data_IF_859422672822
#
_entry.id   IF_859422672822
#
_cell.length_a   1.000
_cell.length_b   1.000
_cell.length_c   1.000
_cell.angle_alpha   90.00
_cell.angle_beta   90.00
_cell.angle_gamma   90.00
#
_symmetry.space_group_name_H-M   'P 1'
#
loop_
_entity.id
_entity.type
_entity.pdbx_description
1 polymer ?
#
# COMPACT_ATOMS: atom_id res chain seq x y z
N UNK A 1 -41.32 -23.31 32.01
CA UNK A 1 -41.41 -21.84 30.87
C UNK A 1 -42.56 -21.54 30.78
N UNK A 2 -42.83 -20.66 31.27
CA UNK A 2 -44.03 -19.88 30.34
C UNK A 2 -44.11 -20.02 29.27
N UNK A 3 -45.44 -20.78 29.33
CA UNK A 3 -46.50 -20.75 27.05
C UNK A 3 -47.74 -20.28 27.06
N UNK A 4 -47.94 -19.42 26.64
CA UNK A 4 -49.20 -18.91 26.31
C UNK A 4 -49.68 -19.20 24.77
N UNK A 5 -51.30 -19.98 24.88
CA UNK A 5 -51.31 -21.18 24.07
C UNK A 5 -52.42 -20.24 23.54
N UNK A 6 -53.01 -19.58 22.26
CA UNK A 6 -53.97 -19.01 21.58
C UNK A 6 -54.48 -20.53 21.18
N UNK A 7 -55.80 -20.42 22.08
CA UNK A 7 -56.67 -21.24 21.10
C UNK A 7 -58.45 -20.67 20.75
N UNK A 8 -58.82 -21.36 19.45
CA UNK A 8 -59.93 -21.39 19.27
C UNK A 8 -59.81 -19.87 18.09
N UNK A 9 -58.62 -19.69 17.46
CA UNK A 9 -57.88 -18.64 16.43
C UNK A 9 -57.74 -19.47 15.29
N UNK A 10 -58.39 -20.68 15.01
CA UNK A 10 -58.10 -21.22 13.32
C UNK A 10 -58.43 -20.34 12.23
N UNK A 11 -59.28 -19.31 12.04
CA UNK A 11 -59.53 -18.26 11.10
C UNK A 11 -58.71 -17.03 10.99
N UNK A 12 -57.54 -16.67 11.85
CA UNK A 12 -56.84 -15.81 12.00
C UNK A 12 -55.57 -15.79 11.74
N UNK A 13 -55.80 -14.83 10.92
CA UNK A 13 -54.74 -14.43 9.69
C UNK A 13 -53.64 -13.33 9.96
N UNK A 14 -54.05 -12.16 11.10
CA UNK A 14 -53.73 -11.34 11.50
C UNK A 14 -53.17 -10.95 12.76
N UNK A 15 -52.21 -10.74 13.56
CA UNK A 15 -52.27 -10.68 15.19
C UNK A 15 -51.73 -9.60 15.42
N UNK A 16 -52.15 -8.19 15.94
CA UNK A 16 -51.70 -7.60 16.30
C UNK A 16 -51.97 -7.02 17.79
N UNK A 17 -50.35 -6.76 17.83
CA UNK A 17 -50.49 -7.28 19.45
C UNK A 17 -49.98 -5.46 20.42
N UNK A 18 -49.25 -5.03 19.11
CA UNK A 18 -48.47 -3.20 19.33
C UNK A 18 -49.32 -2.69 20.68
N UNK A 19 -47.91 -2.05 21.09
CA UNK A 19 -48.02 -1.41 22.70
C UNK A 19 -48.56 -1.98 23.76
N UNK A 20 -49.21 -3.24 23.73
CA UNK A 20 -49.37 -4.31 24.72
C UNK A 20 -48.65 -4.48 26.14
N UNK A 21 -48.23 -3.24 26.82
CA UNK A 21 -47.39 -3.46 27.97
C UNK A 21 -46.98 -4.53 28.83
N UNK A 22 -48.13 -5.14 29.21
CA UNK A 22 -48.28 -6.35 29.56
C UNK A 22 -47.44 -7.70 29.33
N UNK A 23 -46.63 -7.45 27.93
CA UNK A 23 -46.41 -8.77 27.47
C UNK A 23 -44.72 -8.86 27.29
N UNK A 24 -44.23 -9.46 27.63
CA UNK A 24 -42.79 -9.68 27.49
C UNK A 24 -42.20 -10.70 26.58
N UNK A 25 -41.13 -11.31 25.98
CA UNK A 25 -40.58 -12.20 24.92
C UNK A 25 -40.44 -13.22 25.68
N UNK A 26 -40.57 -13.81 26.75
CA UNK A 26 -40.05 -14.72 27.93
C UNK A 26 -40.64 -15.88 27.50
N UNK A 27 -41.65 -16.48 26.64
CA UNK A 27 -42.36 -17.42 26.37
C UNK A 27 -42.70 -18.06 25.37
N UNK A 28 -43.34 -19.02 25.29
CA UNK A 28 -43.42 -19.69 24.16
C UNK A 28 -44.42 -19.35 23.59
N UNK A 29 -44.95 -19.09 22.44
CA UNK A 29 -46.32 -18.94 21.52
C UNK A 29 -47.02 -19.74 20.66
N UNK A 30 -48.15 -20.39 21.32
CA UNK A 30 -48.69 -21.50 20.82
C UNK A 30 -49.95 -21.94 20.00
N UNK A 31 -50.15 -21.90 18.66
CA UNK A 31 -51.79 -21.46 18.04
C UNK A 31 -51.54 -20.74 16.64
N UNK A 32 -49.84 -20.54 16.50
CA UNK A 32 -49.86 -19.72 15.72
C UNK A 32 -50.29 -19.82 13.97
N UNK A 33 -50.16 -20.93 13.84
CA UNK A 33 -50.08 -21.74 12.75
C UNK A 33 -50.77 -21.06 11.49
N UNK A 34 -51.69 -20.60 11.61
CA UNK A 34 -52.73 -19.72 9.94
C UNK A 34 -52.15 -18.06 10.32
N UNK A 35 -50.95 -18.05 11.13
CA UNK A 35 -50.91 -16.90 11.26
C UNK A 35 -49.96 -16.33 10.02
N UNK A 36 -50.52 -15.12 8.99
CA UNK A 36 -49.68 -14.65 8.66
C UNK A 36 -48.46 -13.20 8.57
N UNK A 37 -49.38 -12.49 9.71
CA UNK A 37 -48.89 -11.48 9.89
C UNK A 37 -48.84 -11.39 11.57
N UNK A 38 -47.79 -11.01 11.83
CA UNK A 38 -47.47 -10.62 13.70
C UNK A 38 -46.75 -9.29 14.14
N UNK A 39 -47.51 -8.39 14.74
CA UNK A 39 -47.26 -7.37 15.07
C UNK A 39 -46.83 -7.43 16.40
N UNK A 40 -45.82 -7.30 17.14
CA UNK A 40 -45.68 -7.44 18.49
C UNK A 40 -44.53 -6.21 18.89
N UNK A 41 -44.86 -4.79 18.14
CA UNK A 41 -43.79 -3.82 18.47
C UNK A 41 -44.48 -3.21 19.95
N UNK A 42 -43.42 -2.82 20.42
CA UNK A 42 -43.31 -2.20 21.98
C UNK A 42 -43.39 -3.31 22.98
N UNK A 43 -42.89 -4.85 22.48
CA UNK A 43 -42.55 -5.80 23.71
C UNK A 43 -41.31 -5.44 25.01
N UNK A 44 -41.26 -5.53 25.52
CA UNK A 44 -39.81 -5.91 26.14
C UNK A 44 -39.37 -6.90 25.98
N UNK A 45 -38.31 -7.31 25.33
CA UNK A 45 -37.78 -8.14 24.35
C UNK A 45 -36.48 -8.32 25.28
N UNK A 46 -36.24 -8.07 26.32
CA UNK A 46 -35.20 -8.18 27.39
C UNK A 46 -34.27 -9.68 27.31
N UNK A 47 -35.36 -10.18 27.31
CA UNK A 47 -35.09 -12.08 27.66
C UNK A 47 -35.75 -12.27 26.79
N UNK A 48 -35.01 -12.79 25.13
CA UNK A 48 -35.79 -13.74 24.15
C UNK A 48 -35.67 -14.71 24.46
N UNK A 49 -37.00 -15.50 24.45
CA UNK A 49 -37.06 -16.86 24.34
C UNK A 49 -37.05 -17.54 22.73
N UNK A 50 -36.05 -18.32 22.31
CA UNK A 50 -35.94 -19.13 20.86
C UNK A 50 -36.76 -19.99 20.30
N UNK A 51 -37.87 -20.24 21.68
CA UNK A 51 -39.05 -21.06 20.59
C UNK A 51 -40.04 -20.09 20.69
N UNK A 52 -40.23 -18.71 20.86
CA UNK A 52 -41.51 -17.48 20.63
C UNK A 52 -42.72 -17.77 19.58
N UNK A 53 -41.45 -17.76 18.56
CA UNK A 53 -42.16 -17.87 17.54
C UNK A 53 -42.44 -19.35 16.91
N UNK A 54 -41.87 -20.48 17.50
CA UNK A 54 -41.72 -21.66 17.12
C UNK A 54 -43.01 -22.56 16.31
N UNK A 55 -44.33 -21.83 16.50
CA UNK A 55 -45.32 -22.48 16.11
C UNK A 55 -46.26 -21.65 15.10
N UNK A 56 -45.41 -20.23 14.75
CA UNK A 56 -45.62 -19.36 13.33
C UNK A 56 -45.53 -20.00 12.33
N UNK A 57 -45.01 -21.07 11.38
CA UNK A 57 -44.62 -21.38 10.45
C UNK A 57 -44.48 -21.27 9.37
N UNK A 58 -46.14 -20.25 9.29
CA UNK A 58 -46.61 -19.78 7.59
C UNK A 58 -46.52 -18.17 7.87
N UNK A 59 -46.00 -17.93 8.57
CA UNK A 59 -46.07 -16.97 8.79
C UNK A 59 -44.99 -15.68 7.91
N UNK A 60 -45.62 -14.55 7.22
CA UNK A 60 -45.36 -13.46 5.92
C UNK A 60 -44.41 -12.30 6.41
N UNK A 61 -45.20 -11.73 7.42
CA UNK A 61 -44.65 -10.49 7.73
C UNK A 61 -44.38 -10.36 9.37
N UNK A 62 -43.35 -10.31 9.80
CA UNK A 62 -43.11 -10.25 11.27
C UNK A 62 -42.60 -8.53 12.07
N UNK A 63 -43.80 -7.86 12.55
CA UNK A 63 -43.23 -6.34 12.98
C UNK A 63 -42.77 -6.17 14.37
N UNK A 64 -41.50 -6.24 15.09
CA UNK A 64 -40.82 -6.06 16.37
C UNK A 64 -39.96 -4.47 16.19
N UNK A 65 -40.77 -3.41 15.82
CA UNK A 65 -40.86 -2.33 16.57
C UNK A 65 -40.12 -2.13 17.62
N UNK A 66 -39.10 -0.97 18.25
CA UNK A 66 -39.12 -0.49 19.41
C UNK A 66 -39.47 -1.59 20.42
N UNK A 67 -38.43 -2.41 20.42
CA UNK A 67 -38.93 -3.79 21.61
C UNK A 67 -37.66 -4.13 22.12
N UNK A 68 -36.62 -3.94 22.38
CA UNK A 68 -35.33 -3.80 22.80
C UNK A 68 -35.15 -4.84 22.42
N UNK A 69 -35.14 -5.22 21.32
CA UNK A 69 -34.93 -6.81 20.75
C UNK A 69 -33.01 -6.96 20.39
N UNK A 70 -32.36 -5.71 20.50
CA UNK A 70 -30.90 -5.55 20.69
C UNK A 70 -30.62 -6.49 22.13
N UNK A 71 -31.26 -6.54 22.78
CA UNK A 71 -30.73 -6.96 24.35
C UNK A 71 -30.97 -8.25 24.67
N UNK A 72 -32.02 -8.61 24.27
CA UNK A 72 -32.46 -10.25 23.78
C UNK A 72 -31.82 -11.06 23.07
N UNK A 73 -31.31 -10.72 21.60
CA UNK A 73 -30.19 -11.00 20.95
C UNK A 73 -28.89 -10.93 21.33
N UNK A 74 -27.98 -10.72 22.71
CA UNK A 74 -27.23 -10.81 23.13
C UNK A 74 -26.48 -11.65 23.12
N UNK A 75 -27.20 -12.57 23.45
CA UNK A 75 -27.35 -14.01 24.45
C UNK A 75 -27.48 -15.09 23.57
N UNK A 76 -28.79 -14.89 22.52
CA UNK A 76 -28.74 -15.86 21.48
C UNK A 76 -27.82 -15.90 20.24
N UNK A 77 -26.69 -16.87 20.78
CA UNK A 77 -25.98 -17.18 19.99
C UNK A 77 -25.46 -17.87 18.59
N UNK A 78 -27.34 -18.67 18.06
CA UNK A 78 -27.51 -18.95 17.21
C UNK A 78 -28.58 -17.90 16.24
N UNK A 79 -29.09 -17.26 16.35
CA UNK A 79 -30.67 -16.26 16.36
C UNK A 79 -31.93 -17.42 16.27
N UNK A 80 -31.80 -17.99 17.22
CA UNK A 80 -33.05 -19.44 17.04
C UNK A 80 -34.33 -19.12 16.89
N UNK A 81 -34.35 -17.89 16.99
CA UNK A 81 -36.29 -17.02 17.33
C UNK A 81 -36.74 -17.37 16.02
N UNK A 82 -36.23 -16.48 15.06
CA UNK A 82 -36.11 -16.83 13.64
C UNK A 82 -36.43 -18.41 13.38
N UNK A 83 -35.58 -19.50 13.37
CA UNK A 83 -35.09 -20.61 13.07
C UNK A 83 -36.76 -21.03 12.44
N UNK A 84 -36.70 -21.57 11.11
CA UNK A 84 -37.72 -22.56 10.27
C UNK A 84 -38.37 -21.52 9.91
N UNK A 85 -39.15 -19.94 10.29
CA UNK A 85 -39.77 -19.42 9.74
C UNK A 85 -39.52 -18.94 8.29
N UNK A 86 -39.78 -19.84 7.31
CA UNK A 86 -39.02 -20.24 5.73
C UNK A 86 -39.98 -18.91 4.51
N UNK A 87 -40.94 -18.71 5.08
CA UNK A 87 -42.41 -18.01 4.42
C UNK A 87 -42.16 -16.64 5.00
N UNK A 88 -41.40 -16.27 5.75
CA UNK A 88 -40.89 -14.57 6.24
C UNK A 88 -40.64 -13.99 4.67
N UNK A 89 -41.19 -12.91 4.52
CA UNK A 89 -40.93 -12.05 3.30
C UNK A 89 -40.94 -10.63 3.96
N UNK A 90 -41.16 -10.23 5.24
CA UNK A 90 -41.13 -9.08 5.63
C UNK A 90 -40.84 -9.20 6.83
N UNK A 91 -39.94 -8.18 7.06
CA UNK A 91 -39.48 -8.42 8.82
C UNK A 91 -39.34 -6.48 9.08
N UNK A 92 -39.54 -5.87 10.22
CA UNK A 92 -39.32 -4.97 10.73
C UNK A 92 -38.92 -4.59 11.95
N UNK A 93 -37.71 -4.24 11.88
CA UNK A 93 -36.93 -4.32 13.30
C UNK A 93 -36.13 -3.21 13.55
N UNK A 94 -37.41 -2.00 13.09
CA UNK A 94 -36.68 -0.47 13.50
C UNK A 94 -36.47 -0.43 14.76
N UNK A 95 -36.27 0.76 14.91
CA UNK A 95 -36.14 1.25 16.56
C UNK A 95 -35.33 0.29 17.97
N UNK A 96 -34.62 -0.77 17.55
CA UNK A 96 -34.36 -1.60 17.84
C UNK A 96 -32.80 -1.53 18.88
N UNK A 97 -32.05 -0.37 18.63
CA UNK A 97 -30.94 -0.05 19.21
C UNK A 97 -29.66 -1.19 18.87
N UNK A 98 -29.85 -1.34 17.63
CA UNK A 98 -28.76 -2.47 17.07
C UNK A 98 -27.76 -2.16 16.27
N UNK A 99 -26.71 -2.98 17.00
CA UNK A 99 -24.92 -2.33 16.31
C UNK A 99 -24.52 -3.51 15.43
N UNK A 100 -23.57 -2.85 14.63
CA UNK A 100 -23.02 -4.15 13.68
C UNK A 100 -22.59 -5.56 14.54
N UNK A 101 -22.63 -5.51 15.78
CA UNK A 101 -22.74 -7.15 16.87
C UNK A 101 -24.16 -7.61 16.31
N UNK A 102 -25.08 -7.37 15.40
CA UNK A 102 -26.32 -8.02 14.92
C UNK A 102 -25.37 -9.25 13.87
N UNK A 103 -25.50 -10.50 14.18
CA UNK A 103 -24.98 -11.69 13.14
C UNK A 103 -26.19 -11.97 12.02
N UNK A 104 -25.58 -12.10 11.04
CA UNK A 104 -26.28 -12.43 9.56
C UNK A 104 -26.85 -13.83 9.97
N UNK A 105 -26.64 -14.53 11.28
CA UNK A 105 -27.21 -15.84 11.23
C UNK A 105 -28.53 -16.15 11.91
N UNK A 106 -29.09 -14.82 12.19
CA UNK A 106 -30.24 -14.10 11.95
C UNK A 106 -31.12 -14.47 10.65
N UNK A 107 -30.99 -14.45 9.81
CA UNK A 107 -31.83 -14.88 8.69
C UNK A 107 -31.48 -15.90 8.04
N UNK A 108 -30.81 -17.00 8.55
CA UNK A 108 -30.67 -18.25 7.94
C UNK A 108 -31.59 -18.73 7.28
N UNK A 109 -32.74 -18.76 7.79
CA UNK A 109 -34.14 -19.88 7.17
C UNK A 109 -34.45 -18.51 6.40
N UNK A 110 -34.31 -17.23 5.78
CA UNK A 110 -35.25 -16.52 5.10
C UNK A 110 -34.40 -15.94 4.17
N UNK A 111 -33.05 -16.35 3.82
CA UNK A 111 -32.45 -15.95 2.71
C UNK A 111 -33.39 -16.22 1.22
N UNK A 112 -34.02 -17.30 0.79
CA UNK A 112 -34.78 -17.55 0.08
C UNK A 112 -36.21 -16.76 -0.30
N UNK A 113 -36.79 -15.99 0.92
CA UNK A 113 -37.68 -15.64 0.73
C UNK A 113 -38.01 -14.27 1.86
N UNK A 114 -37.12 -13.36 2.11
CA UNK A 114 -37.21 -12.73 2.59
C UNK A 114 -37.30 -10.97 1.47
N UNK A 115 -38.17 -10.59 1.29
CA UNK A 115 -38.24 -9.36 0.24
C UNK A 115 -37.56 -8.05 0.41
N UNK A 116 -38.36 -7.67 2.20
CA UNK A 116 -38.14 -6.13 2.59
C UNK A 116 -37.72 -6.89 4.14
N UNK A 117 -36.22 -6.10 4.22
CA UNK A 117 -35.88 -5.48 5.31
C UNK A 117 -35.92 -3.87 6.08
N UNK A 118 -36.54 -3.80 7.59
CA UNK A 118 -36.75 -2.14 7.95
C UNK A 118 -35.86 -2.68 9.20
N UNK A 119 -34.39 -1.48 9.09
CA UNK A 119 -33.31 -1.66 10.16
C UNK A 119 -33.06 -0.18 10.19
N UNK A 120 -34.56 0.54 10.23
CA UNK A 120 -34.81 1.87 10.37
C UNK A 120 -34.51 2.75 12.21
N UNK A 121 -33.59 3.28 12.44
CA UNK A 121 -33.24 3.97 13.34
C UNK A 121 -32.84 2.80 14.54
N UNK A 122 -31.72 2.61 14.02
CA UNK A 122 -30.31 1.84 14.93
C UNK A 122 -29.61 2.11 14.76
N UNK A 123 -28.27 1.84 14.82
CA UNK A 123 -27.22 2.29 15.34
C UNK A 123 -26.12 1.21 14.47
N UNK A 124 -26.26 0.92 13.38
CA UNK A 124 -25.34 0.60 12.30
C UNK A 124 -24.31 1.11 11.77
N UNK A 125 -23.53 1.37 11.71
CA UNK A 125 -22.18 1.73 11.13
C UNK A 125 -21.77 1.22 9.52
N UNK A 126 -22.65 0.28 9.35
CA UNK A 126 -22.01 -0.65 7.94
C UNK A 126 -23.62 -1.23 7.70
N UNK A 127 -23.63 -1.56 6.65
CA UNK A 127 -24.50 -3.03 6.35
C UNK A 127 -24.24 -4.18 7.21
N UNK A 128 -25.22 -4.19 8.30
CA UNK A 128 -25.12 -5.92 9.27
C UNK A 128 -24.96 -7.03 8.43
N UNK A 129 -24.94 -7.21 6.69
CA UNK A 129 -25.89 -8.59 6.88
C UNK A 129 -24.34 -8.95 5.17
N UNK A 130 -24.22 -9.79 4.93
CA UNK A 130 -23.55 -10.67 3.76
C UNK A 130 -24.63 -10.57 2.96
N UNK A 131 -25.47 -9.68 1.92
CA UNK A 131 -26.10 -9.12 1.38
C UNK A 131 -26.28 -9.96 0.13
N UNK A 132 -25.42 -10.68 -0.40
CA UNK A 132 -25.15 -11.29 -1.64
C UNK A 132 -25.49 -12.85 -1.48
N UNK A 133 -26.44 -13.39 -0.16
CA UNK A 133 -26.97 -14.39 0.49
C UNK A 133 -28.38 -14.50 -0.03
N UNK A 134 -28.80 -13.05 0.08
CA UNK A 134 -30.12 -13.31 -0.08
C UNK A 134 -30.74 -13.49 -1.71
N UNK A 135 -31.84 -13.83 -2.48
CA UNK A 135 -32.19 -14.03 -3.58
C UNK A 135 -33.14 -13.37 -3.74
N UNK A 136 -34.06 -13.06 -2.88
CA UNK A 136 -35.52 -12.39 -3.33
C UNK A 136 -35.24 -10.49 -2.50
N UNK A 137 -34.43 -10.10 -1.88
CA UNK A 137 -34.95 -9.36 -0.99
C UNK A 137 -34.15 -8.39 -2.12
N UNK A 138 -35.61 -7.22 -1.84
CA UNK A 138 -35.14 -5.85 -3.11
C UNK A 138 -36.09 -4.50 -2.33
N UNK A 139 -36.13 -4.43 -0.59
CA UNK A 139 -36.50 -3.64 -0.21
C UNK A 139 -35.78 -3.88 1.07
N UNK A 140 -34.66 -2.43 1.56
CA UNK A 140 -33.63 -2.35 2.59
C UNK A 140 -34.04 -0.91 2.94
N UNK A 141 -34.17 -1.19 4.60
CA UNK A 141 -34.67 0.19 4.31
C UNK A 141 -33.38 0.50 6.06
N UNK A 142 -32.45 1.79 5.72
CA UNK A 142 -31.51 1.67 6.71
C UNK A 142 -31.51 2.84 6.94
N UNK A 143 -32.43 4.08 7.31
CA UNK A 143 -32.70 5.31 7.67
C UNK A 143 -31.85 5.38 8.88
N UNK A 144 -31.40 6.33 9.17
CA UNK A 144 -31.67 7.05 10.72
C UNK A 144 -30.23 5.83 11.72
N UNK A 145 -29.84 5.49 10.81
CA UNK A 145 -28.56 5.09 11.50
C UNK A 145 -27.51 5.38 11.64
N UNK A 146 -25.94 5.26 11.63
CA UNK A 146 -24.56 5.70 11.89
C UNK A 146 -23.84 5.38 10.68
N UNK A 147 -24.30 5.38 9.53
CA UNK A 147 -23.76 4.63 8.26
C UNK A 147 -22.78 6.38 7.71
N UNK A 148 -21.78 6.14 7.43
CA UNK A 148 -20.99 6.87 6.98
C UNK A 148 -20.82 7.42 5.77
N UNK A 149 -20.97 6.24 5.23
CA UNK A 149 -20.47 5.46 3.76
C UNK A 149 -20.72 3.88 3.52
N UNK A 150 -20.91 3.43 1.73
CA UNK A 150 -21.12 2.04 1.94
C UNK A 150 -19.69 1.82 1.38
N UNK A 151 -19.06 0.35 1.84
CA UNK A 151 -17.94 0.17 1.29
C UNK A 151 -18.12 -0.46 -0.17
N UNK A 152 -17.08 -0.25 -1.05
CA UNK A 152 -16.90 -1.79 -2.41
C UNK A 152 -17.59 -2.87 -2.49
N UNK A 153 -17.84 -3.67 -1.31
CA UNK A 153 -18.11 -5.05 -1.18
C UNK A 153 -19.62 -4.90 -0.72
N UNK A 154 -20.41 -3.99 0.37
CA UNK A 154 -21.62 -3.65 0.16
C UNK A 154 -22.24 -3.42 -1.10
N UNK A 155 -21.48 -1.90 -1.92
CA UNK A 155 -21.65 -1.82 -3.04
C UNK A 155 -22.12 -2.98 -4.39
N UNK A 156 -21.00 -3.67 -4.34
CA UNK A 156 -21.03 -5.31 -5.04
C UNK A 156 -22.46 -5.66 -4.91
N UNK A 157 -22.76 -5.94 -3.30
CA UNK A 157 -23.12 -6.61 -3.03
C UNK A 157 -24.99 -6.57 -3.37
N UNK A 158 -25.51 -4.97 -3.20
CA UNK A 158 -26.23 -4.60 -3.38
C UNK A 158 -26.77 -4.70 -5.06
N UNK A 159 -25.84 -4.46 -6.09
CA UNK A 159 -25.84 -4.83 -7.43
C UNK A 159 -26.06 -5.84 -7.68
N UNK A 160 -25.62 -7.15 -7.04
CA UNK A 160 -25.98 -8.71 -7.54
C UNK A 160 -27.23 -8.45 -6.97
N UNK A 161 -28.05 -7.90 -5.80
CA UNK A 161 -29.45 -8.13 -5.22
C UNK A 161 -30.04 -7.29 -6.04
N UNK A 162 -29.31 -6.21 -7.04
CA UNK A 162 -30.32 -5.23 -8.03
C UNK A 162 -31.04 -6.94 -8.99
N UNK A 163 -29.52 -6.96 -9.94
CA UNK A 163 -29.85 -7.79 -10.40
C UNK A 163 -31.08 -9.13 -10.07
N UNK A 164 -30.58 -9.98 -9.34
CA UNK A 164 -31.26 -10.94 -8.34
C UNK A 164 -32.30 -10.83 -8.31
N UNK A 165 -33.36 -9.31 -7.96
CA UNK A 165 -34.63 -8.89 -7.84
C UNK A 165 -35.40 -8.35 -8.83
N UNK A 166 -34.76 -9.12 -10.05
CA UNK A 166 -35.46 -7.88 -11.61
C UNK A 166 -35.33 -6.69 -11.58
N UNK A 167 -34.93 -6.31 -10.98
CA UNK A 167 -34.29 -4.38 -11.10
C UNK A 167 -35.08 -4.11 -10.12
N UNK A 168 -35.86 -4.27 -9.08
CA UNK A 168 -36.76 -3.60 -8.33
C UNK A 168 -35.78 -3.00 -6.80
N UNK A 169 -34.72 -2.85 -6.58
CA UNK A 169 -34.16 -3.07 -5.39
C UNK A 169 -33.96 -1.77 -4.99
N UNK A 170 -34.64 -1.59 -4.00
CA UNK A 170 -34.82 -0.52 -3.25
C UNK A 170 -33.85 -0.03 -1.80
N UNK A 171 -33.32 1.07 -1.71
CA UNK A 171 -32.22 0.96 -0.67
C UNK A 171 -32.94 2.79 0.15
N UNK A 172 -33.13 2.81 1.23
CA UNK A 172 -33.44 3.74 1.88
C UNK A 172 -32.41 4.15 3.03
N UNK A 173 -31.56 5.48 2.98
CA UNK A 173 -30.73 5.62 3.34
C UNK A 173 -30.71 7.02 3.90
N UNK A 174 -31.59 7.74 4.08
CA UNK A 174 -31.69 9.28 4.37
C UNK A 174 -31.74 9.07 6.17
N UNK A 175 -31.31 10.31 6.90
CA UNK A 175 -30.80 10.77 8.27
C UNK A 175 -29.80 9.94 8.89
N UNK A 176 -28.68 8.85 7.94
CA UNK A 176 -27.52 8.82 7.99
C UNK A 176 -26.33 9.93 8.10
N UNK A 177 -25.47 9.59 9.10
CA UNK A 177 -24.22 10.77 8.98
C UNK A 177 -22.75 10.67 8.19
N UNK A 178 -23.94 10.90 6.46
CA UNK A 178 -22.76 10.46 5.33
C UNK A 178 -21.69 11.23 5.55
N UNK A 179 -20.19 11.09 5.21
CA UNK A 179 -19.35 11.28 5.06
C UNK A 179 -18.66 11.17 3.41
N UNK A 180 -18.29 12.60 3.07
CA UNK A 180 -17.78 12.86 1.48
C UNK A 180 -16.41 13.50 1.99
N UNK A 181 -15.56 12.38 1.80
CA UNK A 181 -13.98 12.53 1.78
C UNK A 181 -13.31 11.37 0.98
N UNK A 182 -11.90 11.37 1.01
CA UNK A 182 -11.15 10.31 -0.40
C UNK A 182 -11.69 9.08 -0.23
N UNK A 183 -12.22 8.70 1.04
CA UNK A 183 -12.51 7.16 1.31
C UNK A 183 -13.55 6.95 1.35
N UNK A 184 -14.85 7.74 0.60
CA UNK A 184 -15.89 7.85 -0.05
C UNK A 184 -16.51 8.12 -1.42
N UNK A 185 -15.58 8.56 -2.09
CA UNK A 185 -15.60 9.03 -3.02
C UNK A 185 -15.91 7.91 -4.18
N UNK A 186 -15.88 6.55 -3.95
CA UNK A 186 -16.57 5.48 -4.97
C UNK A 186 -17.91 5.07 -4.36
N UNK A 187 -18.47 5.07 -3.27
CA UNK A 187 -19.79 5.47 -2.97
C UNK A 187 -20.77 6.56 -3.50
N UNK A 188 -19.57 7.55 -3.67
CA UNK A 188 -20.56 8.97 -4.18
C UNK A 188 -20.68 8.79 -5.66
N UNK A 189 -19.73 8.27 -6.17
CA UNK A 189 -19.62 8.23 -7.68
C UNK A 189 -21.13 7.00 -8.05
N UNK A 190 -21.17 5.55 -7.16
CA UNK A 190 -22.00 4.66 -7.40
C UNK A 190 -23.05 5.40 -6.98
N UNK A 191 -23.49 6.29 -6.20
CA UNK A 191 -25.32 6.50 -5.73
C UNK A 191 -25.31 7.33 -7.17
N UNK A 192 -24.56 8.34 -7.93
CA UNK A 192 -25.37 8.55 -9.30
C UNK A 192 -25.25 8.01 -10.41
N UNK A 193 -24.62 6.59 -10.41
CA UNK A 193 -24.55 6.06 -11.75
C UNK A 193 -25.65 4.39 -11.62
N UNK A 194 -25.84 3.94 -10.34
CA UNK A 194 -26.69 3.33 -10.53
C UNK A 194 -27.97 3.18 -10.43
N UNK A 195 -28.50 2.28 -10.73
CA UNK A 195 -30.02 1.80 -11.57
C UNK A 195 -30.86 1.72 -9.86
N UNK A 196 -30.23 1.43 -8.93
CA UNK A 196 -30.90 1.11 -7.90
C UNK A 196 -31.41 2.10 -7.15
N UNK A 197 -33.01 2.20 -6.67
CA UNK A 197 -33.44 3.26 -6.15
C UNK A 197 -33.26 3.67 -4.89
N UNK A 198 -32.97 5.04 -4.91
CA UNK A 198 -32.71 5.50 -3.37
C UNK A 198 -33.78 6.83 -3.08
N UNK A 199 -33.93 6.91 -1.64
CA UNK A 199 -35.05 7.88 -1.36
C UNK A 199 -34.30 9.31 -1.65
N UNK A 200 -34.35 10.30 -1.27
CA UNK A 200 -34.51 11.68 -1.50
C UNK A 200 -33.56 12.03 -2.80
N UNK A 201 -33.87 11.30 -3.73
CA UNK A 201 -33.77 11.42 -5.51
C UNK A 201 -31.80 10.78 -5.73
N UNK A 202 -31.52 10.20 -4.20
CA UNK A 202 -30.11 9.65 -4.21
C UNK A 202 -29.03 10.65 -4.20
N UNK A 203 -29.54 12.26 -3.46
CA UNK A 203 -28.65 13.73 -3.02
C UNK A 203 -29.28 13.10 -1.36
N UNK A 204 -28.24 13.39 -0.94
CA UNK A 204 -27.69 13.19 0.63
C UNK A 204 -27.05 14.19 1.02
N UNK A 205 -26.75 14.86 2.43
CA UNK A 205 -25.90 15.57 2.90
C UNK A 205 -25.01 14.96 3.47
N UNK A 206 -24.17 15.22 3.64
CA UNK A 206 -22.63 14.48 3.69
C UNK A 206 -21.48 15.51 4.58
N UNK A 207 -20.39 15.59 5.01
CA UNK A 207 -19.38 15.94 6.38
C UNK A 207 -18.17 15.87 5.47
N UNK A 208 -17.73 17.00 4.68
CA UNK A 208 -16.02 16.69 4.57
C UNK A 208 -15.71 16.80 5.71
N UNK A 209 -13.49 16.96 5.23
CA UNK A 209 -12.71 16.85 6.55
C UNK A 209 -12.92 18.21 7.76
N UNK A 210 -13.43 18.91 6.73
CA UNK A 210 -13.17 20.49 7.44
C UNK A 210 -14.04 20.64 8.21
N UNK A 211 -15.58 19.68 8.51
CA UNK A 211 -16.60 19.51 9.13
C UNK A 211 -17.88 20.42 8.37
N UNK A 212 -17.69 20.85 7.19
CA UNK A 212 -18.05 21.78 6.36
C UNK A 212 -19.38 20.42 5.44
N UNK A 213 -20.14 20.64 5.82
CA UNK A 213 -21.84 20.47 5.23
C UNK A 213 -21.79 20.75 4.40
N UNK A 214 -22.14 19.55 2.85
CA UNK A 214 -22.29 19.43 1.60
C UNK A 214 -23.03 18.63 1.23
N UNK A 215 -23.15 18.50 -0.22
CA UNK A 215 -24.19 17.24 -0.62
C UNK A 215 -23.90 16.78 -1.79
N UNK A 216 -24.11 15.38 -1.45
CA UNK A 216 -23.54 14.11 -2.38
C UNK A 216 -23.25 14.62 -3.88
N UNK A 217 -25.07 15.06 -4.73
CA UNK A 217 -24.72 15.60 -5.69
C UNK A 217 -23.50 17.07 -6.01
N UNK A 218 -23.27 17.43 -5.01
CA UNK A 218 -22.07 18.84 -5.46
C UNK A 218 -20.93 18.30 -5.22
N UNK A 219 -20.82 17.00 -4.83
CA UNK A 219 -19.15 16.15 -4.52
C UNK A 219 -19.28 15.48 -6.09
N UNK A 220 -20.09 14.76 -6.18
CA UNK A 220 -20.57 14.18 -7.30
C UNK A 220 -19.94 15.20 -8.93
N UNK A 221 -20.68 16.53 -9.11
CA UNK A 221 -20.21 17.21 -9.55
C UNK A 221 -18.68 18.09 -9.72
N UNK A 222 -18.10 17.17 -8.68
CA UNK A 222 -16.18 17.80 -8.24
C UNK A 222 -15.46 16.62 -8.49
N UNK A 223 -16.51 15.49 -8.70
CA UNK A 223 -16.00 14.14 -8.33
C UNK A 223 -14.19 14.17 -8.76
N UNK A 224 -14.01 14.47 -10.28
CA UNK A 224 -12.60 14.34 -10.56
C UNK A 224 -12.10 15.44 -9.86
N UNK A 225 -11.76 16.72 -9.15
CA UNK A 225 -11.37 17.42 -8.69
C UNK A 225 -10.81 16.95 -7.87
N UNK A 226 -12.21 16.42 -7.04
CA UNK A 226 -12.02 15.34 -5.60
C UNK A 226 -10.73 14.87 -5.66
N UNK A 227 -11.04 13.71 -6.45
CA UNK A 227 -9.82 12.36 -6.72
C UNK A 227 -8.49 12.98 -6.96
N UNK A 228 -8.15 13.99 -7.98
CA UNK A 228 -6.72 14.40 -7.99
C UNK A 228 -6.14 14.96 -7.14
N UNK A 229 -7.01 15.65 -6.11
CA UNK A 229 -6.62 16.06 -4.82
C UNK A 229 -6.02 15.18 -3.80
N UNK A 230 -6.74 13.90 -3.96
CA UNK A 230 -6.63 12.02 -2.85
C UNK A 230 -5.18 11.84 -3.49
N UNK A 231 -5.38 12.02 -4.71
CA UNK A 231 -4.19 11.44 -5.82
C UNK A 231 -2.72 12.16 -5.18
N UNK A 232 -2.70 13.50 -5.28
CA UNK A 232 -1.80 14.22 -5.40
C UNK A 232 -1.22 14.27 -3.83
N UNK A 233 -1.97 13.78 -2.93
CA UNK A 233 -1.29 13.77 -1.71
C UNK A 233 -0.41 12.81 -1.06
N UNK A 234 -1.01 11.55 -1.90
CA UNK A 234 0.19 10.49 -1.53
C UNK A 234 1.11 11.10 -2.24
N UNK A 235 1.29 11.23 -3.93
CA UNK A 235 2.66 11.83 -4.18
C UNK A 235 3.04 12.61 -4.03
N UNK A 236 2.72 13.62 -3.36
CA UNK A 236 3.54 14.27 -2.36
C UNK A 236 4.71 13.86 -1.38
N UNK A 237 3.65 13.28 -0.71
CA UNK A 237 4.44 12.60 0.64
C UNK A 237 5.86 11.52 -0.19
N UNK A 238 4.90 10.67 -1.21
CA UNK A 238 6.09 10.20 -2.13
C UNK A 238 7.60 10.36 -2.27
N UNK A 239 7.34 11.92 -3.04
CA UNK A 239 8.09 12.83 -3.36
C UNK A 239 8.97 13.42 -2.29
N UNK A 240 8.54 13.86 -1.58
CA UNK A 240 9.06 14.26 -0.51
C UNK A 240 10.08 13.30 0.78
N UNK A 241 9.43 11.72 0.73
CA UNK A 241 10.48 10.77 1.45
C UNK A 241 11.23 10.32 0.43
N UNK A 242 11.23 10.41 -1.14
CA UNK A 242 12.26 9.86 -2.07
C UNK A 242 13.42 11.01 -2.01
N UNK A 243 13.24 12.01 -1.89
CA UNK A 243 13.92 13.30 -1.89
C UNK A 243 14.92 13.45 -0.28
N UNK A 244 13.92 13.11 0.78
CA UNK A 244 14.80 12.90 2.04
C UNK A 244 16.20 11.71 1.90
N UNK A 245 15.47 10.57 1.48
CA UNK A 245 16.63 9.62 1.26
C UNK A 245 17.45 9.62 0.13
N UNK A 246 17.28 10.29 -0.94
CA UNK A 246 18.84 10.70 -1.90
C UNK A 246 19.55 11.71 -1.11
N UNK A 247 19.14 13.00 0.05
CA UNK A 247 19.50 13.65 0.54
C UNK A 247 20.84 12.89 1.30
N UNK A 248 19.67 12.15 1.82
CA UNK A 248 20.57 11.06 2.92
C UNK A 248 21.94 10.42 2.48
N UNK A 249 21.60 9.62 1.20
CA UNK A 249 22.44 8.92 0.11
C UNK A 249 23.81 9.88 -0.03
N UNK A 250 23.49 10.92 -0.51
CA UNK A 250 24.08 12.32 -0.85
C UNK A 250 25.37 12.61 0.48
N UNK A 251 24.75 12.77 1.78
CA UNK A 251 25.12 13.00 2.88
C UNK A 251 26.45 11.98 3.49
N UNK A 252 26.00 10.59 3.32
CA UNK A 252 26.70 9.62 3.62
C UNK A 252 27.70 9.52 2.04
N UNK A 253 27.11 9.48 1.17
CA UNK A 253 28.68 9.31 -0.02
C UNK A 253 29.53 10.62 0.27
N UNK A 254 29.23 12.03 0.35
CA UNK A 254 30.01 13.00 1.24
C UNK A 254 31.16 12.34 1.81
N UNK A 255 30.73 11.99 3.36
CA UNK A 255 31.15 11.63 4.37
C UNK A 255 32.15 10.24 3.96
N UNK A 256 31.74 9.33 3.23
CA UNK A 256 33.08 8.25 2.34
C UNK A 256 33.38 8.72 1.83
N UNK A 257 33.07 10.00 0.81
CA UNK A 257 34.23 10.19 -0.37
C UNK A 257 35.41 9.72 -0.71
N UNK A 258 35.84 10.37 0.26
CA UNK A 258 37.59 9.41 0.48
C UNK A 258 38.02 7.77 0.25
N UNK A 259 36.78 6.93 1.06
CA UNK A 259 36.82 5.69 1.15
C UNK A 259 36.60 4.97 -0.41
N UNK A 260 35.27 5.69 -0.73
CA UNK A 260 35.04 5.56 -2.44
C UNK A 260 35.95 5.78 -3.48
N UNK A 261 36.43 7.10 -3.44
CA UNK A 261 37.66 7.19 -4.44
C UNK A 261 38.78 6.21 -4.29
N UNK A 262 38.88 5.61 -2.90
CA UNK A 262 40.08 4.43 -2.49
C UNK A 262 39.66 3.04 -3.16
N UNK A 263 38.23 2.77 -3.25
CA UNK A 263 37.46 1.74 -3.46
C UNK A 263 37.86 1.70 -5.02
N UNK A 264 37.04 2.80 -5.58
CA UNK A 264 37.11 2.90 -7.16
C UNK A 264 38.78 2.64 -7.73
N UNK A 265 39.43 3.10 -7.07
CA UNK A 265 41.01 2.89 -7.51
C UNK A 265 41.44 1.72 -7.25
N UNK A 266 41.14 0.95 -6.59
CA UNK A 266 40.80 -0.17 -6.29
C UNK A 266 40.96 -1.39 -7.01
N UNK A 267 39.19 -1.03 -7.42
CA UNK A 267 38.82 -1.86 -8.09
C UNK A 267 39.53 -1.04 -9.61
N UNK A 268 39.89 -0.14 -9.93
CA UNK A 268 40.14 0.10 -11.60
C UNK A 268 41.31 -0.74 -11.42
N UNK A 269 42.44 -1.01 -10.57
CA UNK A 269 43.91 -1.58 -10.81
C UNK A 269 43.54 -3.49 -10.46
N UNK A 270 42.32 -3.35 -10.07
CA UNK A 270 41.89 -4.96 -10.02
C UNK A 270 41.31 -5.32 -11.37
N UNK A 271 40.90 -4.26 -12.10
CA UNK A 271 40.74 -4.13 -13.71
C UNK A 271 41.42 -4.55 -14.71
N UNK A 272 41.45 -6.04 -15.15
CA UNK A 272 42.54 -6.46 -16.34
C UNK A 272 42.71 -5.57 -17.17
N UNK A 273 41.85 -5.26 -17.90
CA UNK A 273 41.40 -3.96 -19.07
C UNK A 273 42.56 -3.55 -18.74
N UNK A 274 42.38 -2.79 -17.70
CA UNK A 274 42.98 -0.84 -17.73
C UNK A 274 44.64 -1.21 -17.56
N UNK A 275 44.55 -2.27 -17.07
CA UNK A 275 46.33 -2.88 -17.04
C UNK A 275 46.32 -2.81 -17.98
N UNK A 276 46.06 -3.50 -19.24
CA UNK A 276 46.54 -4.07 -20.46
C UNK A 276 46.60 -2.68 -21.26
N UNK A 277 45.51 -1.90 -21.58
CA UNK A 277 44.93 -0.70 -22.05
C UNK A 277 46.75 0.39 -21.43
N UNK A 278 46.67 0.47 -20.33
CA UNK A 278 48.23 0.95 -19.72
C UNK A 278 49.72 0.52 -20.07
N UNK A 279 49.55 -0.87 -20.31
CA UNK A 279 50.84 -1.44 -21.10
C UNK A 279 50.75 -1.11 -22.27
N UNK A 280 49.72 -0.87 -23.50
CA UNK A 280 49.61 -0.48 -24.54
C UNK A 280 50.26 0.43 -24.84
N UNK A 281 49.69 1.28 -23.82
CA UNK A 281 50.17 2.90 -24.47
C UNK A 281 51.72 3.51 -24.10
N UNK A 282 52.76 2.90 -23.47
CA UNK A 282 54.24 2.97 -23.64
C UNK A 282 54.81 2.74 -24.19
N UNK A 283 55.18 3.98 -24.89
CA UNK A 283 56.08 3.80 -26.06
C UNK A 283 57.80 3.10 -25.69
N UNK A 284 57.92 3.46 -23.92
CA UNK A 284 59.71 3.68 -23.68
C UNK A 284 59.67 2.31 -22.53
N UNK A 285 60.82 1.77 -22.60
CA UNK A 285 60.97 1.35 -21.18
C UNK A 285 61.44 1.32 -20.60
N UNK A 286 61.89 2.72 -20.58
CA UNK A 286 62.25 3.38 -19.34
C UNK A 286 63.12 4.56 -20.14
N UNK A 287 63.00 5.82 -19.30
CA UNK A 287 63.66 7.45 -19.23
C UNK A 287 64.76 7.23 -18.05
N UNK A 288 65.84 7.80 -18.82
CA UNK A 288 66.98 7.97 -18.22
C UNK A 288 66.85 9.31 -17.92
N UNK A 289 67.30 10.00 -16.16
CA UNK A 289 67.76 10.96 -15.66
C UNK A 289 68.93 10.97 -15.02
N UNK A 290 69.59 12.10 -15.57
CA UNK A 290 70.94 12.40 -15.69
C UNK A 290 71.45 13.90 -15.30
N UNK A 291 72.47 14.45 -14.86
CA UNK A 291 73.12 15.71 -14.54
C UNK A 291 74.05 16.11 -15.74
N UNK A 292 74.13 17.12 -16.68
CA UNK A 292 74.40 17.51 -17.59
C UNK A 292 76.20 17.00 -17.74
N UNK A 293 76.77 16.67 -16.48
CA UNK A 293 78.01 16.35 -16.29
C UNK A 293 78.05 15.09 -17.10
N UNK A 294 77.29 14.18 -16.60
CA UNK A 294 76.95 12.61 -17.01
C UNK A 294 77.14 11.98 -18.93
N UNK A 295 76.70 13.28 -19.15
CA UNK A 295 76.25 13.07 -20.82
C UNK A 295 76.62 11.62 -21.16
N UNK A 296 77.98 12.13 -21.29
CA UNK A 296 79.36 11.70 -22.12
C UNK A 296 79.34 9.77 -21.70
N UNK A 297 78.73 9.61 -20.18
CA UNK A 297 78.79 8.36 -20.18
C UNK A 297 77.25 7.83 -20.44
N UNK A 298 76.43 8.11 -20.16
CA UNK A 298 74.71 8.15 -20.03
C UNK A 298 75.03 7.44 -22.02
N UNK A 299 75.11 8.47 -22.63
CA UNK A 299 75.23 8.62 -23.90
C UNK A 299 75.57 7.44 -24.64
N UNK A 300 77.11 7.40 -24.43
CA UNK A 300 77.74 6.28 -24.64
C UNK A 300 77.83 4.50 -23.90
N UNK A 301 79.01 4.36 -23.31
CA UNK A 301 78.58 3.11 -22.37
C UNK A 301 77.01 2.64 -21.76
N UNK A 302 76.57 3.70 -21.68
CA UNK A 302 75.02 2.88 -20.87
C UNK A 302 74.16 2.75 -21.97
N UNK A 303 74.35 3.96 -22.83
CA UNK A 303 73.02 3.37 -24.16
C UNK A 303 73.55 2.59 -24.49
N UNK A 304 74.92 2.13 -24.98
CA UNK A 304 74.67 1.42 -25.82
C UNK A 304 74.93 0.17 -25.09
N UNK A 305 74.99 -0.43 -24.31
CA UNK A 305 75.05 -1.70 -23.02
C UNK A 305 73.28 -1.77 -23.31
N UNK A 306 72.28 -1.17 -23.14
CA UNK A 306 70.77 -1.30 -22.56
C UNK A 306 70.33 -1.17 -24.17
N UNK A 307 70.35 -0.54 -25.38
CA UNK A 307 69.53 -0.49 -26.51
C UNK A 307 70.24 -1.65 -27.31
N UNK A 308 71.82 -1.43 -27.04
CA UNK A 308 72.17 -2.30 -28.26
C UNK A 308 72.11 -4.00 -27.90
N UNK A 309 73.12 -4.11 -27.07
CA UNK A 309 73.22 -5.58 -26.11
C UNK A 309 71.69 -6.08 -25.08
N UNK A 310 70.90 -5.19 -24.78
CA UNK A 310 69.94 -5.41 -24.11
C UNK A 310 68.48 -5.50 -25.20
N UNK A 311 68.13 -4.61 -25.92
CA UNK A 311 67.11 -4.38 -26.73
C UNK A 311 66.35 -3.32 -26.05
N UNK A 312 66.85 -2.72 -25.13
CA UNK A 312 65.53 -1.56 -24.42
C UNK A 312 65.48 -0.44 -24.73
N UNK A 313 63.85 -0.04 -25.22
CA UNK A 313 63.85 1.29 -25.71
C UNK A 313 63.90 2.70 -24.87
N UNK A 314 65.12 2.86 -24.61
CA UNK A 314 65.33 4.37 -23.77
C UNK A 314 64.58 5.71 -24.54
N UNK A 315 64.40 6.77 -23.04
CA UNK A 315 64.38 7.90 -23.35
C UNK A 315 65.15 8.70 -22.69
N UNK A 316 65.44 9.47 -23.85
CA UNK A 316 66.97 10.84 -23.21
C UNK A 316 66.69 12.03 -23.61
N UNK A 317 66.42 13.03 -22.99
CA UNK A 317 65.72 14.06 -23.09
C UNK A 317 66.69 14.90 -23.91
N UNK A 318 67.90 15.35 -23.77
CA UNK A 318 68.46 15.80 -25.08
C UNK A 318 69.04 15.07 -25.83
N UNK A 319 68.77 14.15 -26.48
CA UNK A 319 68.59 13.19 -28.04
C UNK A 319 67.70 14.07 -29.16
N UNK A 320 66.77 14.94 -28.88
CA UNK A 320 65.55 15.48 -29.45
C UNK A 320 64.51 14.59 -29.94
N UNK A 321 64.44 13.49 -29.20
CA UNK A 321 63.18 12.82 -29.01
C UNK A 321 62.07 13.72 -28.27
N UNK A 322 62.63 15.13 -27.55
CA UNK A 322 61.35 16.02 -27.45
C UNK A 322 60.85 17.10 -28.30
N UNK A 323 59.95 17.87 -28.12
CA UNK A 323 60.07 19.01 -29.61
C UNK A 323 60.79 20.21 -28.76
N UNK A 324 61.70 20.98 -29.26
CA UNK A 324 61.94 21.63 -29.31
C UNK A 324 61.67 23.06 -28.96
N UNK A 325 61.23 23.55 -27.71
CA UNK A 325 60.25 24.55 -27.42
C UNK A 325 59.30 24.20 -26.48
N UNK A 326 59.50 23.54 -25.46
CA UNK A 326 58.77 23.19 -24.34
C UNK A 326 58.85 22.99 -22.84
N UNK A 327 58.49 23.31 -22.04
CA UNK A 327 59.08 23.99 -21.04
C UNK A 327 59.62 22.77 -20.28
N UNK A 328 60.71 22.61 -19.90
CA UNK A 328 61.29 21.37 -18.82
C UNK A 328 60.65 19.88 -17.99
N UNK A 329 60.25 21.26 -17.29
CA UNK A 329 59.09 20.09 -16.08
C UNK A 329 57.91 19.67 -16.95
N UNK A 330 57.04 19.93 -18.35
CA UNK A 330 56.50 19.93 -18.92
C UNK A 330 56.50 18.39 -19.73
N UNK A 331 57.87 18.60 -20.67
CA UNK A 331 58.42 17.64 -21.02
C UNK A 331 59.07 16.33 -20.06
N UNK A 332 59.58 16.78 -19.20
CA UNK A 332 59.68 15.58 -17.83
C UNK A 332 58.51 15.21 -17.93
N UNK A 333 57.47 15.63 -17.12
CA UNK A 333 55.83 15.38 -17.32
C UNK A 333 55.57 14.13 -18.13
N UNK A 334 55.56 14.87 -19.20
CA UNK A 334 55.26 14.27 -20.73
C UNK A 334 55.80 12.85 -20.66
N UNK A 335 57.68 13.12 -20.62
CA UNK A 335 58.46 11.63 -20.92
C UNK A 335 58.23 10.47 -20.05
N UNK A 336 57.76 10.98 -18.65
CA UNK A 336 57.62 9.74 -17.32
C UNK A 336 56.27 9.16 -17.85
N UNK A 337 55.11 10.07 -18.69
CA UNK A 337 53.92 9.32 -18.52
C UNK A 337 54.15 8.22 -19.39
N UNK A 338 54.90 8.24 -20.54
CA UNK A 338 55.28 7.26 -21.74
C UNK A 338 56.67 6.54 -21.49
N UNK A 339 57.07 6.02 -20.41
CA UNK A 339 58.01 5.61 -19.84
C UNK A 339 57.54 4.26 -18.66
N UNK A 340 58.13 3.13 -18.65
CA UNK A 340 57.67 2.13 -17.84
C UNK A 340 58.37 2.20 -16.73
N UNK A 341 59.42 2.86 -16.83
CA UNK A 341 60.21 2.71 -15.46
C UNK A 341 61.38 3.90 -15.69
N UNK A 342 61.66 4.88 -14.60
CA UNK A 342 62.87 5.50 -14.41
C UNK A 342 63.88 5.33 -13.85
N UNK A 343 65.27 5.68 -14.76
CA UNK A 343 66.56 5.41 -14.21
C UNK A 343 67.27 6.69 -13.53
N UNK A 344 67.74 6.36 -12.47
CA UNK A 344 68.27 7.64 -12.49
C UNK A 344 69.96 7.49 -12.40
N UNK A 345 70.58 8.26 -12.98
CA UNK A 345 72.03 8.05 -12.72
C UNK A 345 72.72 9.53 -12.60
N UNK A 346 73.45 9.36 -10.99
CA UNK A 346 74.21 10.57 -10.54
C UNK A 346 75.45 10.27 -10.00
N UNK A 347 76.20 11.15 -10.28
CA UNK A 347 77.96 10.82 -9.54
C UNK A 347 77.64 11.22 -8.16
N UNK A 348 78.33 10.34 -6.73
CA UNK A 348 78.86 10.30 -5.94
C UNK A 348 80.14 10.86 -6.06
N UNK A 349 80.22 11.75 -6.08
CA UNK A 349 82.12 12.51 -5.67
C UNK A 349 82.38 12.05 -3.88
N UNK A 350 82.12 11.26 -3.39
CA UNK A 350 82.80 11.21 -2.17
C UNK A 350 84.02 10.58 -2.06
N UNK A 351 84.93 11.16 -1.47
CA UNK A 351 86.61 11.20 -1.63
C UNK A 351 87.19 9.87 -2.50
N UNK A 352 87.67 10.37 -3.53
CA UNK A 352 89.00 9.76 -4.26
C UNK A 352 88.50 8.39 -5.12
N UNK A 353 87.38 8.02 -4.61
CA UNK A 353 87.62 6.66 -5.52
C UNK A 353 85.66 6.97 -6.43
N UNK A 354 86.10 7.10 -8.03
CA UNK A 354 85.09 7.17 -9.09
C UNK A 354 84.10 5.99 -9.38
N UNK A 355 83.27 5.44 -8.23
CA UNK A 355 82.34 4.95 -8.14
C UNK A 355 80.67 5.19 -8.82
N UNK A 356 80.50 4.75 -9.83
CA UNK A 356 79.31 5.26 -10.47
C UNK A 356 77.85 4.29 -9.63
N UNK A 357 76.44 5.36 -9.02
CA UNK A 357 75.91 4.80 -8.56
C UNK A 357 74.83 4.35 -9.34
N UNK A 358 73.86 3.38 -9.88
CA UNK A 358 72.74 3.35 -10.49
C UNK A 358 71.89 3.12 -9.79
N UNK A 359 70.77 4.32 -9.29
CA UNK A 359 69.63 3.85 -8.45
C UNK A 359 68.30 3.60 -9.38
N UNK A 360 67.99 2.12 -9.16
CA UNK A 360 66.63 2.10 -9.88
C UNK A 360 65.60 2.32 -8.55
N UNK A 361 64.38 3.48 -8.55
CA UNK A 361 63.61 3.53 -7.64
C UNK A 361 62.98 2.38 -8.32
N UNK A 362 63.30 0.96 -7.78
CA UNK A 362 62.54 -0.05 -7.08
C UNK A 362 62.98 -1.45 -7.97
N UNK A 363 63.64 -1.98 -7.62
CA UNK A 363 63.87 -3.59 -7.69
C UNK A 363 65.49 -3.77 -7.60
N UNK A 364 66.12 -4.44 -6.92
CA UNK A 364 67.32 -5.34 -6.46
C UNK A 364 67.81 -6.08 -7.42
N UNK A 365 69.58 -5.58 -7.94
CA UNK A 365 70.12 -6.59 -8.98
C UNK A 365 71.38 -6.63 -7.93
N UNK A 366 71.54 -8.00 -6.98
CA UNK A 366 73.04 -8.64 -6.62
C UNK A 366 74.15 -8.25 -7.75
N UNK A 367 75.43 -7.84 -7.96
CA UNK A 367 76.56 -7.99 -8.46
C UNK A 367 77.38 -9.05 -7.94
N UNK A 368 77.29 -10.05 -9.04
CA UNK A 368 78.47 -10.81 -9.24
C UNK A 368 79.66 -10.68 -10.29
N UNK A 369 80.68 -10.46 -9.98
CA UNK A 369 81.92 -10.33 -10.78
C UNK A 369 82.11 -11.16 -11.22
N UNK A 370 82.67 -11.23 -12.87
CA UNK A 370 84.06 -11.93 -13.08
C UNK A 370 84.54 -11.28 -14.12
#
# INVERSE_FOLDING_TARGET
MNSLTLKGIKDLYIIDLAYSSLFDCNYTVNGLQNVKILNISHFKCVHLNHNLLQSAVNLEQLIMDSSLLSIGLKDDHHSKFLFGLKCLQYIDFSRNAFTNRFRISTFKSQLNSLQSLILEGNLFTSIPLYLEDFTRLSFLNIRNNKIAYLTTQEIDAIEVLFEKSNRTMTVLLEGNPLVCTCASLDFVEWLFTTKVKFDSNGSYSCVENDENITTTNIVYNHLRIMRIRCITTVWLIFSATLFGVLLLFILVGYRYKLHLQYFCLFIGMANPLFRKSKEEALEYDAYVAYCEGDYTWVYGPLRIFLEERRNYKLLLLDRGDVLAGEHRLFALNNSIQKCKKIILVSFLTMLGLTTKLLLELNISWDYKQE
#
